data_IF_765208554696
#
_entry.id   IF_765208554696
#
_cell.length_a   1.000
_cell.length_b   1.000
_cell.length_c   1.000
_cell.angle_alpha   90.00
_cell.angle_beta   90.00
_cell.angle_gamma   90.00
#
_symmetry.space_group_name_H-M   'P 1'
#
loop_
_entity.id
_entity.type
_entity.pdbx_description
1 polymer ?
#
# COMPACT_ATOMS: atom_id res chain seq x y z
N UNK A 1 -23.03 2.43 11.57
CA UNK A 1 -22.54 2.06 13.09
C UNK A 1 -22.83 0.26 12.57
N UNK A 2 -21.85 -0.72 12.47
CA UNK A 2 -21.55 -1.88 11.79
C UNK A 2 -21.98 -2.62 13.11
N UNK A 3 -23.17 -3.81 13.03
CA UNK A 3 -23.48 -4.30 13.54
C UNK A 3 -23.77 -5.45 13.55
N UNK A 4 -22.84 -6.33 12.38
CA UNK A 4 -22.32 -7.56 12.73
C UNK A 4 -21.05 -8.16 13.68
N UNK A 5 -21.63 -9.07 14.20
CA UNK A 5 -20.34 -9.56 15.20
C UNK A 5 -19.04 -9.85 14.28
N UNK A 6 -18.79 -10.57 13.27
CA UNK A 6 -17.69 -10.36 12.52
C UNK A 6 -16.97 -8.64 12.26
N UNK A 7 -18.03 -7.55 12.26
CA UNK A 7 -17.81 -6.40 12.09
C UNK A 7 -16.73 -5.77 13.39
N UNK A 8 -17.17 -6.29 14.38
CA UNK A 8 -16.65 -5.83 15.81
C UNK A 8 -15.35 -6.50 15.80
N UNK A 9 -15.08 -7.31 15.64
CA UNK A 9 -13.62 -8.04 15.99
C UNK A 9 -12.94 -7.32 14.98
N UNK A 10 -13.22 -6.86 13.56
CA UNK A 10 -12.35 -6.33 12.75
C UNK A 10 -12.18 -4.98 13.23
N UNK A 11 -13.07 -4.63 14.05
CA UNK A 11 -12.55 -3.17 14.88
C UNK A 11 -11.94 -3.29 15.56
N UNK A 12 -12.14 -4.53 16.31
CA UNK A 12 -10.76 -4.64 17.91
C UNK A 12 -9.16 -4.72 17.53
N UNK A 13 -9.76 -5.62 16.39
CA UNK A 13 -8.49 -5.83 15.75
C UNK A 13 -7.06 -4.36 15.12
N UNK A 14 -8.75 -3.63 14.72
CA UNK A 14 -7.78 -2.49 14.35
C UNK A 14 -7.21 -1.16 15.49
N UNK A 15 -7.96 -1.74 16.64
CA UNK A 15 -7.90 -0.48 17.78
C UNK A 15 -6.47 -1.08 17.93
N UNK A 16 -6.37 -2.55 17.89
CA UNK A 16 -4.90 -3.09 18.65
C UNK A 16 -3.82 -2.69 17.68
N UNK A 17 -4.11 -3.19 16.38
CA UNK A 17 -2.92 -2.64 15.44
C UNK A 17 -2.82 -1.28 14.73
N UNK A 18 -3.87 -0.27 15.36
CA UNK A 18 -3.61 0.99 14.85
C UNK A 18 -1.97 2.03 16.10
N UNK A 19 -1.79 1.14 17.13
CA UNK A 19 -0.83 1.48 17.64
C UNK A 19 0.63 1.29 17.53
N UNK A 20 0.66 0.38 16.23
CA UNK A 20 1.77 -0.30 15.77
C UNK A 20 2.14 0.57 14.26
N UNK A 21 3.08 0.48 13.84
CA UNK A 21 3.95 0.61 13.06
C UNK A 21 3.82 -0.85 12.14
N UNK A 22 3.08 -1.93 12.23
CA UNK A 22 3.21 -2.84 12.00
C UNK A 22 2.41 -2.95 9.96
N UNK A 23 3.02 -3.09 8.88
CA UNK A 23 1.84 -3.56 7.79
C UNK A 23 0.85 -4.38 8.17
N UNK A 24 -0.04 -4.10 6.88
CA UNK A 24 -1.44 -4.54 7.03
C UNK A 24 -1.67 -4.59 6.31
N UNK A 25 -2.10 -6.08 5.94
CA UNK A 25 -2.70 -6.61 4.82
C UNK A 25 -4.92 -6.60 4.73
N UNK A 26 -5.43 -5.89 4.04
CA UNK A 26 -7.20 -6.00 4.07
C UNK A 26 -7.01 -6.92 3.26
N UNK A 27 -7.65 -8.25 3.57
CA UNK A 27 -8.78 -8.65 1.81
C UNK A 27 -10.15 -8.58 2.60
N UNK A 28 -10.37 -8.77 1.35
CA UNK A 28 -12.03 -8.63 1.05
C UNK A 28 -11.88 -8.11 -0.31
N UNK A 29 -13.33 -8.55 -0.78
CA UNK A 29 -14.19 -8.31 -1.78
C UNK A 29 -14.06 -7.12 -2.76
N UNK A 30 -14.67 -6.28 -3.95
CA UNK A 30 -14.60 -5.56 -4.09
C UNK A 30 -15.85 -4.39 -3.67
N UNK A 31 -15.76 -3.36 -3.13
CA UNK A 31 -16.61 -2.92 -2.60
C UNK A 31 -17.04 -2.92 -0.75
N UNK A 32 -16.30 -3.64 -0.11
CA UNK A 32 -16.47 -4.07 0.96
C UNK A 32 -16.26 -3.22 2.10
N UNK A 33 -15.47 -1.68 1.81
CA UNK A 33 -15.01 -0.76 2.62
C UNK A 33 -13.86 -0.48 3.13
N UNK A 34 -12.35 -1.60 1.96
CA UNK A 34 -11.28 -1.75 2.62
C UNK A 34 -10.66 -0.11 2.85
N UNK A 35 -10.84 0.54 1.91
CA UNK A 35 -10.31 1.59 2.31
C UNK A 35 -10.77 2.49 3.73
N UNK A 36 -11.58 2.36 4.46
CA UNK A 36 -12.56 2.75 5.07
C UNK A 36 -11.86 2.13 6.68
N UNK A 37 -11.62 0.51 6.97
CA UNK A 37 -10.72 -0.07 7.33
C UNK A 37 -9.29 0.77 7.03
N UNK A 38 -8.82 0.98 5.88
CA UNK A 38 -6.89 1.44 6.38
C UNK A 38 -7.53 3.30 7.18
N UNK A 39 -8.43 3.95 6.99
CA UNK A 39 -8.56 5.30 7.47
C UNK A 39 -8.45 5.34 8.94
N UNK A 40 -9.58 4.03 9.53
CA UNK A 40 -9.87 3.81 10.58
C UNK A 40 -8.38 3.51 11.10
N UNK A 41 -7.71 2.39 11.05
CA UNK A 41 -6.03 2.13 11.24
C UNK A 41 -5.53 3.56 11.11
N UNK A 42 -5.45 4.70 10.37
CA UNK A 42 -4.49 5.41 10.23
C UNK A 42 -4.58 6.40 11.41
N UNK A 43 -6.22 6.67 11.69
CA UNK A 43 -7.06 7.76 12.53
C UNK A 43 -6.64 7.45 13.65
N UNK A 44 -6.55 6.41 14.32
CA UNK A 44 -6.45 5.33 15.39
C UNK A 44 -4.89 5.54 15.37
N UNK A 45 -4.09 5.58 14.50
CA UNK A 45 -2.53 5.08 14.90
C UNK A 45 -1.98 6.61 15.18
N UNK A 46 -0.57 6.79 15.89
CA UNK A 46 0.52 7.44 16.27
C UNK A 46 0.88 8.63 15.25
N UNK A 47 0.22 8.08 13.89
CA UNK A 47 0.66 8.87 12.51
C UNK A 47 -0.84 9.79 12.12
N UNK A 48 -1.79 10.00 13.00
CA UNK A 48 -3.18 10.15 12.76
C UNK A 48 -3.26 11.62 12.29
N UNK A 49 -2.58 12.84 12.70
CA UNK A 49 -1.76 13.89 12.21
C UNK A 49 -1.28 14.20 11.42
N UNK A 50 -0.68 13.46 10.22
CA UNK A 50 0.23 13.41 9.31
C UNK A 50 -0.29 12.81 8.24
N UNK A 51 0.05 12.72 6.70
CA UNK A 51 -0.65 12.56 5.86
C UNK A 51 -1.41 11.00 5.27
N UNK A 52 -2.19 11.22 5.00
CA UNK A 52 -2.73 9.71 4.52
C UNK A 52 -3.14 9.89 3.04
N UNK A 53 -2.56 9.08 2.34
CA UNK A 53 -2.23 9.06 1.11
C UNK A 53 -2.95 7.76 0.60
N UNK A 54 -3.53 7.58 -0.59
CA UNK A 54 -4.30 6.63 -0.94
C UNK A 54 -3.57 6.11 -2.53
N UNK A 55 -3.61 4.90 -2.85
CA UNK A 55 -3.16 4.72 -4.18
C UNK A 55 -4.14 3.77 -4.38
N UNK A 56 -4.73 3.32 -5.72
CA UNK A 56 -5.27 2.28 -6.68
C UNK A 56 -4.09 1.58 -7.11
N UNK A 57 -3.64 0.56 -7.19
CA UNK A 57 -2.59 0.00 -8.59
C UNK A 57 -3.62 -0.84 -9.61
N UNK A 58 -4.46 -0.83 -9.61
CA UNK A 58 -5.65 -1.39 -10.57
C UNK A 58 -5.83 -0.21 -11.39
N UNK A 59 -5.50 1.18 -11.44
CA UNK A 59 -6.21 2.27 -11.92
C UNK A 59 -5.62 2.97 -13.19
N UNK A 60 -4.09 2.39 -13.33
CA UNK A 60 -2.98 3.39 -13.84
C UNK A 60 -2.47 1.70 -14.68
N UNK A 61 -2.02 2.16 -16.07
CA UNK A 61 -1.09 1.45 -17.03
C UNK A 61 0.40 1.66 -16.05
N UNK A 62 1.48 0.42 -16.02
CA UNK A 62 2.45 -0.17 -15.35
C UNK A 62 3.24 1.10 -14.89
N UNK A 63 3.26 1.77 -15.78
CA UNK A 63 4.80 3.32 -15.95
C UNK A 63 4.30 4.28 -15.25
N UNK A 64 2.86 4.35 -15.58
CA UNK A 64 2.38 5.80 -14.64
C UNK A 64 1.96 5.42 -13.08
N UNK A 65 1.54 4.34 -12.80
CA UNK A 65 1.66 3.14 -11.25
C UNK A 65 3.04 3.73 -10.86
N UNK A 66 4.31 3.12 -11.55
CA UNK A 66 5.61 3.35 -10.87
C UNK A 66 6.14 4.97 -10.40
N UNK A 67 5.65 5.74 -11.66
CA UNK A 67 5.89 7.17 -11.20
C UNK A 67 4.95 7.40 -10.36
N UNK A 68 3.91 7.29 -10.21
CA UNK A 68 2.87 7.70 -9.35
C UNK A 68 3.63 7.27 -7.80
N UNK A 69 4.07 6.28 -7.63
CA UNK A 69 4.60 5.45 -6.51
C UNK A 69 6.03 6.55 -6.33
N UNK A 70 6.64 5.99 -6.86
CA UNK A 70 8.00 6.83 -6.69
C UNK A 70 8.64 7.80 -7.19
N UNK A 71 7.61 8.73 -7.82
CA UNK A 71 7.97 9.34 -8.99
C UNK A 71 8.97 9.29 -10.03
N UNK A 72 9.16 10.81 -10.35
CA UNK A 72 10.60 10.58 -11.50
C UNK A 72 10.69 12.37 -11.71
N UNK A 73 12.36 11.83 -12.40
CA UNK A 73 13.46 13.03 -12.74
C UNK A 73 12.84 13.34 -14.10
N UNK A 74 13.13 15.04 -14.51
CA UNK A 74 12.84 15.51 -15.62
C UNK A 74 13.06 14.21 -16.59
N UNK A 75 12.62 14.22 -17.96
CA UNK A 75 13.47 13.68 -19.18
C UNK A 75 13.76 12.05 -19.07
N UNK A 76 13.44 11.94 -17.62
CA UNK A 76 13.23 10.24 -17.34
C UNK A 76 12.57 9.38 -18.89
N UNK A 77 11.67 9.55 -19.20
CA UNK A 77 10.60 9.12 -20.39
C UNK A 77 10.41 10.29 -20.79
N UNK A 78 9.54 9.73 -22.18
CA UNK A 78 8.78 11.32 -22.78
C UNK A 78 7.84 11.21 -22.54
N UNK A 79 7.22 12.92 -22.16
CA UNK A 79 6.13 13.65 -21.26
C UNK A 79 7.02 13.89 -19.94
N UNK A 80 7.81 13.71 -19.60
CA UNK A 80 8.49 14.17 -18.05
C UNK A 80 9.33 15.13 -18.14
N UNK A 81 8.62 16.69 -18.34
CA UNK A 81 8.87 18.02 -18.67
C UNK A 81 9.46 18.77 -17.58
N UNK A 82 8.75 17.82 -16.38
CA UNK A 82 8.92 18.10 -14.87
C UNK A 82 9.76 17.20 -13.97
N UNK A 83 10.30 16.96 -13.00
CA UNK A 83 10.93 16.46 -11.95
C UNK A 83 9.41 16.59 -10.84
N UNK A 84 8.34 15.21 -10.76
CA UNK A 84 7.65 15.16 -9.87
C UNK A 84 7.97 13.59 -8.54
N UNK A 85 7.54 14.27 -7.39
CA UNK A 85 7.52 13.52 -6.51
C UNK A 85 6.63 12.50 -6.02
N UNK A 86 7.18 11.27 -5.36
CA UNK A 86 6.09 9.80 -5.75
C UNK A 86 5.43 9.80 -4.65
N UNK A 87 4.01 8.96 -4.21
CA UNK A 87 3.46 8.84 -3.33
C UNK A 87 4.06 8.80 -2.18
N UNK A 88 5.46 7.98 -2.29
CA UNK A 88 5.98 7.32 -1.22
C UNK A 88 6.92 9.04 -0.33
N UNK A 89 7.32 9.64 -1.05
CA UNK A 89 7.50 10.83 -0.99
C UNK A 89 6.53 11.81 0.19
N UNK A 90 5.44 11.84 -0.95
CA UNK A 90 4.29 12.78 -0.32
C UNK A 90 3.90 12.12 1.09
N UNK A 91 3.87 11.06 1.38
CA UNK A 91 3.32 10.23 1.83
C UNK A 91 4.33 10.27 3.46
N UNK A 92 5.27 10.71 3.53
CA UNK A 92 5.87 10.53 4.21
C UNK A 92 5.98 10.90 5.77
N UNK A 93 6.57 10.01 6.59
CA UNK A 93 6.00 10.31 8.66
C UNK A 93 4.93 10.18 8.33
N UNK A 94 3.74 9.59 7.42
CA UNK A 94 2.58 9.08 7.51
C UNK A 94 2.18 7.93 7.23
N UNK A 95 0.79 7.55 6.28
CA UNK A 95 0.56 5.98 5.86
C UNK A 95 0.37 6.36 4.06
N UNK A 96 0.06 5.34 3.66
CA UNK A 96 0.19 5.15 2.44
C UNK A 96 -0.69 4.13 2.27
N UNK A 97 -1.60 3.92 1.77
CA UNK A 97 -2.78 2.77 1.57
C UNK A 97 -2.74 2.42 0.04
N UNK A 98 -2.27 1.28 -0.30
CA UNK A 98 -1.85 0.47 -1.54
C UNK A 98 -3.62 -0.26 -1.46
N UNK A 99 -4.58 0.03 -2.40
CA UNK A 99 -5.13 -0.73 -3.13
C UNK A 99 -4.89 -1.86 -4.41
N UNK A 100 -5.28 -2.78 -4.08
CA UNK A 100 -5.43 -3.75 -5.10
C UNK A 100 -4.46 -4.27 -5.59
N UNK A 101 -3.16 -4.18 -4.65
CA UNK A 101 -2.13 -4.57 -4.49
C UNK A 101 -1.58 -6.06 -5.47
N UNK A 102 -2.61 -6.79 -5.67
CA UNK A 102 -2.29 -8.14 -6.69
C UNK A 102 -2.62 -7.85 -8.36
N UNK A 103 -2.97 -6.23 -8.58
CA UNK A 103 -2.36 -6.19 -9.82
C UNK A 103 -1.46 -5.41 -10.11
N UNK A 104 -0.06 -5.42 -8.93
CA UNK A 104 1.09 -5.09 -9.47
C UNK A 104 1.86 -5.89 -10.03
N UNK A 105 3.05 -5.13 -11.28
CA UNK A 105 3.86 -5.75 -11.95
C UNK A 105 4.79 -6.28 -11.38
N UNK A 106 5.37 -7.40 -11.69
CA UNK A 106 6.61 -7.94 -10.95
C UNK A 106 7.85 -6.81 -10.63
N UNK A 107 7.75 -5.65 -11.78
CA UNK A 107 8.91 -4.75 -11.76
C UNK A 107 8.66 -3.94 -10.47
N UNK A 108 7.17 -3.30 -10.23
CA UNK A 108 6.50 -2.76 -8.84
C UNK A 108 6.84 -3.27 -7.73
N UNK A 109 6.65 -4.29 -7.62
CA UNK A 109 6.62 -5.62 -6.62
C UNK A 109 8.10 -5.25 -6.21
N UNK A 110 9.48 -5.37 -6.72
CA UNK A 110 10.51 -5.34 -7.05
C UNK A 110 10.67 -3.96 -5.92
N UNK A 111 10.54 -2.77 -6.33
CA UNK A 111 10.75 -1.47 -6.41
C UNK A 111 9.94 -1.31 -4.86
N UNK A 112 8.96 -1.89 -4.68
CA UNK A 112 7.80 -1.55 -3.21
C UNK A 112 8.76 -2.76 -2.30
N UNK A 113 9.00 -3.82 -2.61
CA UNK A 113 9.86 -4.58 -1.40
C UNK A 113 11.17 -4.00 -1.49
N UNK A 114 11.83 -3.45 -1.44
CA UNK A 114 13.07 -2.30 -1.72
C UNK A 114 12.66 -1.32 -0.82
N UNK A 115 12.04 -0.64 -0.65
CA UNK A 115 11.65 0.42 -0.15
C UNK A 115 10.82 0.00 1.16
N UNK A 116 10.31 -1.29 1.28
CA UNK A 116 9.83 -1.54 2.48
C UNK A 116 10.92 -1.99 3.64
N UNK A 117 11.84 -2.34 2.99
CA UNK A 117 13.15 -3.15 3.66
C UNK A 117 14.02 -1.92 4.08
N UNK A 118 14.45 -1.15 2.82
CA UNK A 118 15.59 -0.27 3.17
C UNK A 118 14.99 1.15 3.72
N UNK A 119 13.82 1.49 3.58
CA UNK A 119 12.95 2.88 3.68
C UNK A 119 13.60 3.90 2.73
N UNK A 120 14.65 3.38 1.83
CA UNK A 120 15.23 4.64 0.46
C UNK A 120 14.45 4.01 -0.40
N UNK A 121 14.43 4.98 -1.16
CA UNK A 121 14.11 4.43 -3.11
C UNK A 121 15.05 5.39 -4.14
N UNK A 122 14.90 5.42 -4.87
CA UNK A 122 15.17 6.09 -6.15
C UNK A 122 14.15 6.88 -7.16
N UNK A 123 13.95 7.92 -7.32
CA UNK A 123 12.80 8.17 -8.89
C UNK A 123 13.20 7.87 -9.74
N UNK A 124 12.39 6.92 -10.60
CA UNK A 124 12.19 6.54 -11.98
C UNK A 124 13.12 8.10 -13.02
N UNK A 125 14.14 7.30 -13.47
CA UNK A 125 15.44 7.65 -13.96
C UNK A 125 16.38 8.70 -13.54
N UNK A 126 16.15 8.48 -11.74
CA UNK A 126 17.35 9.82 -10.85
C UNK A 126 17.90 7.97 -10.16
N UNK A 127 19.46 8.79 -10.05
CA UNK A 127 19.83 8.05 -8.75
C UNK A 127 20.24 8.69 -7.69
N UNK A 128 19.52 9.34 -7.34
CA UNK A 128 19.29 10.07 -5.43
C UNK A 128 18.28 9.28 -5.18
N UNK A 129 18.63 9.22 -4.02
CA UNK A 129 18.34 8.00 -2.91
C UNK A 129 17.55 8.72 -2.20
N UNK A 130 16.17 8.69 -2.11
CA UNK A 130 15.09 9.28 -1.07
C UNK A 130 14.72 8.60 -0.08
N UNK A 131 15.03 8.71 0.91
CA UNK A 131 14.57 8.18 2.37
C UNK A 131 13.19 8.96 3.03
N UNK A 132 12.44 7.79 3.11
CA UNK A 132 11.37 7.89 3.64
C UNK A 132 10.69 7.01 5.00
N UNK A 133 10.19 7.22 6.09
CA UNK A 133 9.28 6.92 6.83
C UNK A 133 7.91 6.84 6.84
N UNK A 134 7.36 5.51 5.87
CA UNK A 134 6.13 5.32 5.85
C UNK A 134 5.63 4.22 6.18
N UNK A 135 4.43 4.43 7.09
CA UNK A 135 3.39 3.41 7.17
C UNK A 135 2.71 2.83 5.87
N UNK A 136 2.67 1.21 5.71
CA UNK A 136 2.62 0.87 4.61
C UNK A 136 0.99 0.24 5.00
N UNK A 137 -0.22 0.14 4.52
CA UNK A 137 -1.31 -0.46 4.61
C UNK A 137 -1.62 -0.87 2.96
N UNK A 138 -1.71 -2.33 2.77
CA UNK A 138 -1.95 -2.54 1.62
C UNK A 138 -3.49 -3.56 1.71
N UNK A 139 -4.19 -3.83 0.46
CA UNK A 139 -5.44 -4.24 0.19
C UNK A 139 -5.55 -4.83 -1.10
N UNK A 140 -6.40 -5.91 -0.92
CA UNK A 140 -6.37 -6.70 -2.22
C UNK A 140 -7.46 -7.42 -2.21
N UNK A 141 -8.12 -8.07 -3.33
CA UNK A 141 -9.72 -8.99 -3.05
C UNK A 141 -8.90 -10.17 -4.17
N UNK A 142 -7.77 -10.00 -4.68
CA UNK A 142 -7.08 -11.05 -5.04
C UNK A 142 -6.69 -12.42 -4.11
N UNK A 143 -6.97 -13.65 -4.66
CA UNK A 143 -6.21 -14.84 -3.54
C UNK A 143 -4.91 -14.62 -4.15
N UNK A 144 -4.67 -13.98 -3.13
CA UNK A 144 -2.63 -13.89 -3.15
C UNK A 144 -1.99 -15.27 -3.09
N UNK A 145 -2.40 -16.17 -2.38
CA UNK A 145 -1.54 -17.26 -2.31
C UNK A 145 -1.57 -18.32 -3.78
N UNK A 146 -2.67 -18.19 -4.80
CA UNK A 146 -2.88 -18.60 -5.91
C UNK A 146 -1.67 -17.49 -6.47
N UNK A 147 -1.87 -16.70 -6.81
CA UNK A 147 -0.85 -15.64 -7.42
C UNK A 147 0.63 -15.71 -7.00
N UNK A 148 1.18 -16.42 -5.58
CA UNK A 148 2.78 -16.52 -5.46
C UNK A 148 2.35 -17.68 -6.31
N UNK A 149 1.40 -18.26 -6.27
CA UNK A 149 1.83 -19.92 -6.50
C UNK A 149 2.06 -20.02 -8.29
N UNK A 150 1.42 -18.97 -8.49
CA UNK A 150 1.43 -19.04 -10.63
C UNK A 150 2.38 -17.77 -10.81
N UNK A 151 3.49 -16.98 -9.84
CA UNK A 151 4.29 -16.60 -10.16
C UNK A 151 4.26 -14.98 -10.45
N UNK A 152 2.54 -14.69 -10.48
CA UNK A 152 2.20 -13.33 -10.64
C UNK A 152 2.73 -12.30 -9.61
N UNK A 153 2.91 -12.77 -8.13
CA UNK A 153 2.90 -12.36 -7.03
C UNK A 153 4.59 -12.27 -6.49
N UNK A 154 5.16 -12.10 -5.89
CA UNK A 154 6.49 -12.27 -5.05
C UNK A 154 5.95 -12.53 -3.75
N UNK A 155 6.66 -13.80 -3.01
CA UNK A 155 6.83 -14.48 -1.64
C UNK A 155 7.28 -13.70 -0.95
N UNK A 156 8.03 -13.24 -1.02
CA UNK A 156 8.91 -12.30 0.30
C UNK A 156 8.37 -11.00 0.31
N UNK A 157 7.86 -9.96 -0.63
CA UNK A 157 6.87 -9.18 -0.50
C UNK A 157 5.39 -9.21 0.26
N UNK A 158 5.19 -10.35 -0.02
CA UNK A 158 3.66 -11.01 0.56
C UNK A 158 4.25 -11.20 2.02
N UNK A 159 5.15 -11.77 2.48
CA UNK A 159 5.58 -11.86 3.91
C UNK A 159 6.13 -10.62 4.61
N UNK A 160 6.31 -9.49 3.90
CA UNK A 160 6.96 -7.99 4.13
C UNK A 160 5.26 -7.20 4.61
N UNK A 161 4.24 -7.44 3.82
CA UNK A 161 3.13 -6.74 3.64
C UNK A 161 2.08 -7.18 4.87
N UNK A 162 1.92 -8.87 4.71
CA UNK A 162 1.22 -9.48 5.75
C UNK A 162 1.92 -9.88 7.01
N UNK A 163 2.20 -8.94 7.68
CA UNK A 163 2.47 -8.82 9.47
C UNK A 163 1.50 -8.87 9.91
N UNK A 164 0.19 -8.38 9.52
CA UNK A 164 -0.98 -8.51 10.13
C UNK A 164 -2.43 -8.60 8.89
N UNK A 165 -3.04 -9.46 9.17
CA UNK A 165 -4.27 -9.51 8.42
C UNK A 165 -5.59 -9.22 8.74
N UNK A 166 -5.90 -8.56 7.99
CA UNK A 166 -7.52 -7.99 8.51
C UNK A 166 -8.49 -8.45 6.90
N UNK A 167 -9.47 -9.47 7.49
CA UNK A 167 -10.33 -9.91 6.41
C UNK A 167 -11.78 -9.16 6.49
N UNK A 168 -11.81 -8.78 5.56
CA UNK A 168 -13.79 -8.42 5.75
C UNK A 168 -14.68 -8.98 5.33
N UNK A 169 -15.24 -9.21 6.31
CA UNK A 169 -17.03 -9.96 5.92
C UNK A 169 -17.24 -9.51 4.72
N UNK A 170 -17.99 -10.82 4.18
CA UNK A 170 -18.95 -10.65 2.56
C UNK A 170 -20.13 -9.40 3.46
N UNK A 171 -20.78 -8.61 2.37
CA UNK A 171 -21.96 -7.82 3.45
C UNK A 171 -23.17 -8.80 2.29
N UNK A 172 -23.71 -9.63 3.25
CA UNK A 172 -24.52 -9.92 3.25
C UNK A 172 -25.66 -9.26 2.92
#
# INVERSE_FOLDING_TARGET
IAKSPKMQQVIEVIKVVARSNATVLIMGDSGTGKELVARALHSQSHRRGKPFIAVSCAALPESLLESELFGHEKGSFTGAYTQKKGKFEIANRGTLFLDEIGEMSANIQVHLLRVLEEKEFTRVGGNELVKVDVRVVSATNKDIRKAIASGQFREDLYYRLNVVTIELPLQA
#
